data_IF_265966471963
#
_entry.id   IF_265966471963
#
_cell.length_a   1.000
_cell.length_b   1.000
_cell.length_c   1.000
_cell.angle_alpha   90.00
_cell.angle_beta   90.00
_cell.angle_gamma   90.00
#
_symmetry.space_group_name_H-M   'P 1'
#
loop_
_entity.id
_entity.type
_entity.pdbx_description
1 polymer ?
#
# COMPACT_ATOMS: atom_id res chain seq x y z
N UNK A 1 26.73 -8.49 -11.06
CA UNK A 1 25.65 -9.45 -12.19
C UNK A 1 24.43 -10.33 -11.63
N UNK A 2 24.67 -11.03 -10.56
CA UNK A 2 23.83 -12.21 -9.86
C UNK A 2 22.97 -11.77 -8.56
N UNK A 3 22.83 -10.24 -8.32
CA UNK A 3 21.95 -10.32 -6.92
C UNK A 3 20.72 -10.20 -7.54
N UNK A 4 19.87 -10.01 -6.66
CA UNK A 4 18.15 -9.93 -6.23
C UNK A 4 18.12 -8.47 -6.98
N UNK A 5 17.14 -8.21 -7.97
CA UNK A 5 17.00 -6.91 -8.56
C UNK A 5 15.66 -6.37 -8.43
N UNK A 6 15.01 -5.25 -7.88
CA UNK A 6 14.35 -4.61 -7.43
C UNK A 6 13.95 -3.45 -7.62
N UNK A 7 12.74 -3.53 -8.05
CA UNK A 7 12.21 -1.40 -8.30
C UNK A 7 11.18 -1.74 -7.51
N UNK A 8 11.20 0.27 -6.86
CA UNK A 8 10.43 0.72 -6.50
C UNK A 8 10.33 2.27 -6.11
N UNK A 9 9.01 2.84 -6.12
CA UNK A 9 9.06 4.13 -5.93
C UNK A 9 9.63 4.79 -4.45
N UNK A 10 10.39 5.86 -4.87
CA UNK A 10 10.54 6.29 -3.57
C UNK A 10 10.34 7.66 -3.59
N UNK A 11 10.68 8.72 -2.21
CA UNK A 11 10.96 9.93 -2.11
C UNK A 11 12.29 10.48 -2.38
N UNK A 12 12.71 11.50 -2.54
CA UNK A 12 14.31 12.04 -2.52
C UNK A 12 14.50 11.68 -1.34
N UNK A 13 15.78 11.23 -0.86
CA UNK A 13 16.17 11.07 0.51
C UNK A 13 15.93 9.71 1.35
N UNK A 14 14.83 9.24 0.84
CA UNK A 14 14.14 8.08 1.94
C UNK A 14 14.64 6.69 1.12
N UNK A 15 15.80 6.43 2.48
CA UNK A 15 16.44 4.82 1.93
C UNK A 15 15.63 4.06 1.40
N UNK A 16 15.98 2.71 0.52
CA UNK A 16 15.52 1.96 0.14
C UNK A 16 13.97 1.47 -0.17
N UNK A 17 13.20 2.35 -0.93
CA UNK A 17 12.16 2.22 -1.57
C UNK A 17 10.74 1.96 -0.42
N UNK A 18 9.91 2.14 -0.97
CA UNK A 18 8.31 1.76 -0.76
C UNK A 18 7.41 0.72 -0.88
N UNK A 19 6.35 1.01 -2.32
CA UNK A 19 5.64 0.16 -2.41
C UNK A 19 6.80 0.07 -3.66
N UNK A 20 6.87 -1.42 -3.75
CA UNK A 20 7.55 -1.70 -5.16
C UNK A 20 7.79 -3.21 -4.96
N UNK A 21 8.55 -4.05 -6.02
CA UNK A 21 8.52 -5.38 -5.99
C UNK A 21 10.63 -5.69 -6.01
N UNK A 22 10.02 -7.21 -6.75
CA UNK A 22 11.48 -7.45 -6.74
C UNK A 22 11.39 -9.06 -7.90
N UNK A 23 12.83 -9.01 -8.04
CA UNK A 23 13.18 -10.50 -9.15
C UNK A 23 12.41 -11.97 -8.58
N UNK A 24 12.34 -12.11 -7.41
CA UNK A 24 11.67 -13.20 -6.90
C UNK A 24 10.55 -13.00 -6.72
N UNK A 25 9.98 -12.04 -7.43
CA UNK A 25 8.26 -12.44 -7.45
C UNK A 25 7.55 -11.58 -6.01
N UNK A 26 8.62 -10.83 -5.28
CA UNK A 26 7.86 -10.63 -4.12
C UNK A 26 7.86 -8.85 -4.60
N UNK A 27 6.12 -8.63 -4.04
CA UNK A 27 5.17 -7.19 -4.11
C UNK A 27 4.87 -6.50 -2.95
N UNK A 28 5.45 -5.36 -2.49
CA UNK A 28 4.62 -4.74 -1.35
C UNK A 28 3.75 -3.36 -1.82
N UNK A 29 2.93 -3.30 -1.15
CA UNK A 29 1.87 -1.93 -0.87
C UNK A 29 2.09 -1.42 0.43
N UNK A 30 1.83 -0.16 0.89
CA UNK A 30 2.10 0.74 1.74
C UNK A 30 1.20 1.33 1.78
N UNK A 31 -0.02 1.61 3.21
CA UNK A 31 -0.69 2.06 3.77
C UNK A 31 -0.26 3.44 4.57
N UNK A 32 -0.34 4.28 5.06
CA UNK A 32 0.14 5.24 6.26
C UNK A 32 -1.39 5.01 7.30
N UNK A 33 -1.38 4.81 8.18
CA UNK A 33 -2.07 4.72 9.51
C UNK A 33 -1.62 4.81 10.50
N UNK A 34 -2.37 5.68 11.45
CA UNK A 34 -1.47 5.74 12.89
C UNK A 34 -2.89 5.26 14.20
N UNK A 35 -2.23 4.65 15.14
CA UNK A 35 -3.34 4.48 16.25
C UNK A 35 -2.65 5.00 17.74
N UNK A 36 -3.21 5.36 18.60
CA UNK A 36 -3.48 6.19 20.17
C UNK A 36 -2.12 5.05 20.56
N UNK A 37 -1.89 4.19 20.45
CA UNK A 37 -0.32 2.95 20.60
C UNK A 37 1.11 3.29 20.31
N UNK A 38 0.85 4.41 19.32
CA UNK A 38 2.37 4.09 18.60
C UNK A 38 3.13 5.74 19.78
N UNK A 39 4.72 4.92 19.30
CA UNK A 39 5.01 5.31 20.12
C UNK A 39 6.43 4.97 19.25
N UNK A 40 6.99 6.91 18.88
CA UNK A 40 8.52 7.14 18.37
C UNK A 40 9.82 6.94 19.76
N UNK A 41 9.36 6.86 20.59
CA UNK A 41 10.34 7.11 21.47
C UNK A 41 10.83 5.54 21.76
N UNK A 42 10.32 4.65 21.15
CA UNK A 42 10.62 3.09 21.62
C UNK A 42 11.40 2.84 20.61
N UNK A 43 12.28 3.53 19.59
CA UNK A 43 13.57 3.75 18.96
C UNK A 43 13.75 1.86 18.05
N UNK A 44 12.34 1.83 17.88
CA UNK A 44 12.63 0.40 17.26
C UNK A 44 13.01 0.51 15.86
N UNK A 45 13.07 -0.80 14.91
CA UNK A 45 13.37 -0.84 13.44
C UNK A 45 12.34 0.42 12.36
N UNK A 46 13.04 1.31 12.09
CA UNK A 46 12.18 1.99 11.30
C UNK A 46 11.59 1.76 10.19
N UNK A 47 10.67 1.84 9.74
CA UNK A 47 9.15 1.55 8.82
C UNK A 47 9.58 1.75 7.52
N UNK A 48 10.61 2.32 7.24
CA UNK A 48 11.55 2.48 5.67
C UNK A 48 12.60 0.90 5.42
N UNK A 49 12.81 1.07 6.56
CA UNK A 49 14.08 0.04 6.46
C UNK A 49 13.28 -1.66 6.60
N UNK A 50 12.42 -1.57 7.15
CA UNK A 50 11.53 -2.72 6.67
C UNK A 50 11.25 -2.95 5.33
N UNK A 51 9.97 -1.66 5.00
CA UNK A 51 9.94 -1.93 3.19
C UNK A 51 11.29 -2.39 2.77
N UNK A 52 12.20 -2.14 2.78
CA UNK A 52 13.72 -2.42 2.19
C UNK A 52 13.93 -3.76 2.41
N UNK A 53 13.86 -4.48 3.59
CA UNK A 53 14.10 -5.80 3.89
C UNK A 53 13.33 -6.56 2.72
N UNK A 54 12.04 -6.25 3.66
CA UNK A 54 10.44 -7.31 2.67
C UNK A 54 11.47 -7.00 0.95
N UNK A 55 11.64 -5.98 0.19
CA UNK A 55 11.72 -5.71 -1.03
C UNK A 55 12.97 -6.67 -1.43
N UNK A 56 14.20 -6.96 -0.16
CA UNK A 56 15.07 -8.22 0.05
C UNK A 56 14.88 -9.47 -0.03
N UNK A 57 13.78 -9.74 0.45
CA UNK A 57 13.26 -11.36 0.70
C UNK A 57 12.99 -11.99 -0.25
N UNK A 58 12.74 -13.09 -0.39
CA UNK A 58 13.07 -14.25 -1.61
C UNK A 58 11.11 -14.76 -1.44
N UNK A 59 10.60 -14.98 -0.38
CA UNK A 59 9.43 -15.50 -0.23
C UNK A 59 8.60 -14.48 1.40
N UNK A 60 7.68 -15.05 0.83
CA UNK A 60 6.12 -14.40 1.72
C UNK A 60 6.73 -14.58 3.00
N UNK A 61 7.25 -15.83 3.79
CA UNK A 61 8.12 -15.83 5.35
C UNK A 61 9.04 -15.06 5.31
N UNK A 62 10.01 -14.89 4.65
CA UNK A 62 11.14 -13.45 4.57
C UNK A 62 11.10 -12.42 4.97
N UNK A 63 9.55 -11.84 4.07
CA UNK A 63 8.61 -10.76 4.19
C UNK A 63 8.09 -10.57 5.15
N UNK A 64 7.18 -10.91 5.88
CA UNK A 64 6.61 -11.26 7.05
C UNK A 64 7.51 -11.16 8.01
N UNK A 65 8.67 -11.88 8.04
CA UNK A 65 9.40 -11.95 9.48
C UNK A 65 10.20 -10.62 9.11
N UNK A 66 10.55 -9.61 7.96
CA UNK A 66 11.28 -8.52 7.62
C UNK A 66 10.06 -7.58 8.71
N UNK A 67 8.95 -7.45 8.96
CA UNK A 67 7.48 -6.57 8.86
C UNK A 67 7.08 -6.89 10.75
N UNK A 68 6.79 -8.03 10.55
CA UNK A 68 6.26 -8.61 11.96
C UNK A 68 7.17 -8.91 13.05
N UNK A 69 8.29 -9.40 12.57
CA UNK A 69 9.14 -10.40 13.51
C UNK A 69 10.31 -9.40 14.44
N UNK A 70 9.83 -8.56 14.73
CA UNK A 70 10.38 -7.67 16.07
C UNK A 70 9.39 -6.54 16.12
N UNK A 71 9.41 -5.49 17.23
CA UNK A 71 8.37 -4.97 17.66
C UNK A 71 8.47 -3.39 17.38
N UNK A 72 7.52 -2.79 16.81
CA UNK A 72 7.34 -1.96 16.27
C UNK A 72 6.88 -0.60 17.05
N UNK A 73 7.47 0.79 16.95
CA UNK A 73 7.02 2.06 16.81
C UNK A 73 6.17 2.58 16.45
N UNK A 74 4.97 2.10 15.06
CA UNK A 74 3.91 2.85 14.63
C UNK A 74 3.15 1.75 13.92
N UNK A 75 1.81 2.15 14.03
CA UNK A 75 1.08 1.41 12.80
C UNK A 75 1.50 1.94 11.47
N UNK A 76 1.47 0.72 10.90
CA UNK A 76 0.93 0.70 9.32
C UNK A 76 0.43 -0.28 8.73
N UNK A 77 0.04 -0.52 7.29
CA UNK A 77 -0.95 -1.44 6.66
C UNK A 77 0.32 -1.80 5.44
N UNK A 78 0.11 -2.61 5.37
CA UNK A 78 0.84 -3.27 4.36
C UNK A 78 0.30 -4.40 3.64
N UNK A 79 -0.01 -4.11 2.45
CA UNK A 79 -0.29 -5.51 1.00
C UNK A 79 0.72 -6.41 0.87
N UNK A 80 1.44 -7.46 1.13
CA UNK A 80 2.12 -8.18 0.25
C UNK A 80 1.61 -9.33 -0.52
N UNK A 81 2.60 -9.16 -1.55
CA UNK A 81 2.37 -10.28 -2.60
C UNK A 81 3.46 -11.05 -3.18
N UNK A 82 2.94 -12.18 -3.30
CA UNK A 82 4.46 -13.27 -4.14
C UNK A 82 3.48 -14.14 -5.13
N UNK A 83 4.19 -14.00 -6.33
CA UNK A 83 3.59 -14.27 -7.91
C UNK A 83 3.92 -16.37 -7.68
N UNK A 84 4.65 -16.81 -6.99
CA UNK A 84 3.93 -18.57 -6.49
C UNK A 84 3.03 -18.94 -5.23
N UNK A 85 2.41 -17.86 -4.56
CA UNK A 85 1.77 -18.24 -3.52
C UNK A 85 0.42 -17.21 -2.86
N UNK A 86 0.53 -16.55 -2.64
CA UNK A 86 -0.45 -15.48 -1.61
C UNK A 86 -0.07 -14.01 -1.83
N UNK A 87 -1.37 -13.58 -1.50
CA UNK A 87 -1.32 -12.18 -1.04
C UNK A 87 -1.95 -12.40 0.10
N UNK A 88 -1.56 -11.09 0.94
CA UNK A 88 -2.01 -11.34 2.23
C UNK A 88 -2.44 -9.78 2.26
N UNK A 89 -2.76 -9.08 3.41
CA UNK A 89 -2.88 -8.03 4.14
C UNK A 89 -2.62 -7.82 5.07
N UNK A 90 -1.96 -7.06 5.95
CA UNK A 90 -1.03 -6.63 6.93
C UNK A 90 -1.25 -5.57 7.89
N UNK A 91 -2.35 -5.37 8.94
CA UNK A 91 -2.56 -4.76 10.14
C UNK A 91 -1.54 -4.27 10.73
N UNK A 92 -0.44 -3.54 11.44
CA UNK A 92 1.19 -3.68 12.14
C UNK A 92 0.53 -2.81 12.89
N UNK A 93 0.38 -2.91 14.73
CA UNK A 93 0.51 -2.02 15.25
C UNK A 93 1.61 -2.06 15.77
N UNK A 94 1.79 -1.70 17.06
CA UNK A 94 3.26 -1.45 18.04
C UNK A 94 3.49 -2.61 18.61
N UNK A 95 2.60 -3.61 19.08
CA UNK A 95 2.51 -4.93 20.09
C UNK A 95 1.64 -5.75 19.25
N UNK A 96 0.89 -5.54 18.32
CA UNK A 96 0.03 -6.66 17.79
C UNK A 96 0.02 -6.28 15.71
N UNK A 97 -0.63 -7.38 15.54
CA UNK A 97 -0.94 -7.28 13.98
C UNK A 97 -1.98 -8.57 14.10
N UNK A 98 -2.54 -7.93 12.04
CA UNK A 98 -3.54 -8.92 12.23
C UNK A 98 -3.47 -8.89 10.46
N UNK A 99 -3.90 -10.39 10.06
CA UNK A 99 -3.97 -10.53 8.86
C UNK A 99 -5.38 -11.19 8.18
N UNK A 100 -5.05 -10.24 6.84
CA UNK A 100 -6.33 -10.63 6.37
C UNK A 100 -5.90 -11.05 5.02
N UNK A 101 -7.07 -11.84 4.72
CA UNK A 101 -6.92 -12.77 3.51
C UNK A 101 -7.76 -12.17 2.29
N UNK A 102 -7.70 -12.63 0.98
CA UNK A 102 -8.50 -12.08 -0.23
C UNK A 102 -9.67 -12.99 0.34
N UNK A 103 -10.65 -12.13 0.10
CA UNK A 103 -12.26 -12.60 0.13
C UNK A 103 -12.65 -12.64 -1.99
N UNK A 104 -12.43 -13.73 -2.55
CA UNK A 104 -12.95 -13.84 -4.16
C UNK A 104 -11.79 -13.50 -4.72
N UNK A 105 -10.49 -13.86 -4.12
CA UNK A 105 -9.43 -13.61 -5.02
C UNK A 105 -9.33 -11.70 -4.62
N UNK A 106 -9.81 -10.76 -4.01
CA UNK A 106 -9.69 -9.54 -3.87
C UNK A 106 -8.65 -9.10 -2.68
N UNK A 107 -8.00 -8.47 -2.94
CA UNK A 107 -7.88 -7.87 -1.15
C UNK A 107 -7.84 -5.98 -1.29
N UNK A 108 -8.61 -5.67 -0.60
CA UNK A 108 -7.98 -3.59 -0.73
C UNK A 108 -7.74 -3.04 1.03
N UNK A 109 -7.31 -2.17 0.62
CA UNK A 109 -7.14 -1.41 2.18
C UNK A 109 -6.89 0.08 1.81
N UNK A 110 -7.48 1.18 2.64
CA UNK A 110 -6.79 2.44 2.37
C UNK A 110 -6.49 2.96 3.99
N UNK A 111 -6.59 3.92 4.52
CA UNK A 111 -6.44 4.31 5.83
C UNK A 111 -6.96 4.65 7.14
N UNK A 112 -7.50 3.40 7.17
CA UNK A 112 -7.90 3.50 8.50
C UNK A 112 -7.95 1.58 9.12
N UNK A 113 -8.03 1.48 10.09
CA UNK A 113 -8.24 0.02 10.90
C UNK A 113 -9.45 -0.70 10.50
N UNK A 114 -9.66 -1.72 9.67
CA UNK A 114 -11.01 -2.38 9.01
C UNK A 114 -11.69 -2.95 10.51
N UNK A 115 -10.64 -3.67 11.24
CA UNK A 115 -11.13 -3.92 12.69
C UNK A 115 -10.21 -3.70 13.87
N UNK A 116 -10.07 -2.56 14.21
CA UNK A 116 -10.12 -1.85 15.15
C UNK A 116 -10.03 -2.84 16.96
N UNK A 117 -10.76 -3.67 16.78
CA UNK A 117 -11.48 -4.41 17.84
C UNK A 117 -10.13 -5.77 18.07
N UNK A 118 -10.07 -6.54 16.71
CA UNK A 118 -9.23 -7.68 16.54
C UNK A 118 -7.28 -7.37 16.66
N UNK A 119 -7.19 -5.83 15.97
CA UNK A 119 -6.37 -5.84 16.44
C UNK A 119 -5.88 -5.30 17.82
N UNK A 120 -6.65 -4.72 18.39
CA UNK A 120 -6.75 -4.44 20.06
C UNK A 120 -6.22 -2.98 20.13
N UNK A 121 -6.21 -1.98 19.21
CA UNK A 121 -5.76 -0.89 19.29
C UNK A 121 -6.75 0.07 18.60
N UNK A 122 -6.78 1.62 19.08
CA UNK A 122 -7.38 2.45 18.90
C UNK A 122 -7.36 3.28 17.83
N UNK A 123 -7.89 3.70 16.79
CA UNK A 123 -7.05 5.21 16.02
C UNK A 123 -7.96 6.35 16.81
N UNK A 124 -7.55 7.38 16.87
CA UNK A 124 -7.33 8.91 17.35
C UNK A 124 -8.89 9.40 16.58
N UNK A 125 -9.76 9.95 16.97
CA UNK A 125 -10.46 10.59 16.59
C UNK A 125 -9.83 11.38 15.47
N UNK A 126 -11.09 11.15 14.46
CA UNK A 126 -10.88 11.84 12.92
C UNK A 126 -12.37 11.72 12.47
N UNK A 127 -12.53 13.03 12.29
CA UNK A 127 -14.12 13.55 11.57
C UNK A 127 -13.59 12.58 10.16
N UNK A 128 -12.47 13.01 9.12
CA UNK A 128 -12.17 11.99 8.04
C UNK A 128 -12.36 10.93 7.85
N UNK A 129 -12.39 10.25 8.92
CA UNK A 129 -11.78 8.44 8.75
C UNK A 129 -13.06 8.09 7.66
N UNK A 130 -14.19 8.67 7.70
CA UNK A 130 -15.33 8.27 6.34
C UNK A 130 -14.91 8.07 5.00
N UNK A 131 -13.84 9.23 4.56
CA UNK A 131 -12.98 9.46 3.47
C UNK A 131 -11.90 7.99 2.95
N UNK A 132 -11.61 7.61 3.86
CA UNK A 132 -10.77 6.32 3.60
C UNK A 132 -11.71 5.25 3.88
N UNK A 133 -13.17 5.20 4.50
CA UNK A 133 -13.96 4.15 4.64
C UNK A 133 -14.54 3.66 2.99
N UNK A 134 -14.90 5.03 2.60
CA UNK A 134 -15.53 5.44 1.40
C UNK A 134 -14.79 4.83 -0.32
N UNK A 135 -13.19 5.20 0.13
CA UNK A 135 -12.08 4.36 -0.93
C UNK A 135 -12.06 3.55 -1.02
N UNK A 136 -11.58 2.87 0.17
CA UNK A 136 -12.34 1.36 0.69
C UNK A 136 -13.20 0.48 -0.12
N UNK A 137 -14.23 0.98 0.09
CA UNK A 137 -15.82 0.07 -0.06
C UNK A 137 -15.97 0.51 -2.05
N UNK A 138 -15.52 1.85 -2.58
CA UNK A 138 -15.40 1.78 -3.91
C UNK A 138 -14.08 1.05 -4.42
N UNK A 139 -13.09 1.03 -3.86
CA UNK A 139 -11.90 0.20 -5.09
C UNK A 139 -12.80 -1.21 -4.90
N UNK A 140 -12.83 -1.66 -3.69
CA UNK A 140 -13.29 -3.23 -3.52
C UNK A 140 -14.50 -3.27 -4.46
N UNK A 141 -15.83 -2.61 -4.41
CA UNK A 141 -16.91 -2.84 -5.26
C UNK A 141 -15.96 -2.82 -7.17
N UNK A 142 -15.16 -1.73 -7.05
CA UNK A 142 -14.49 -1.72 -8.79
C UNK A 142 -13.73 -2.86 -9.79
N UNK A 143 -13.03 -3.30 -8.26
CA UNK A 143 -12.65 -4.30 -8.76
C UNK A 143 -12.87 -5.89 -8.89
N UNK A 144 -14.61 -5.94 -8.02
CA UNK A 144 -14.94 -6.94 -7.95
C UNK A 144 -16.31 -6.77 -9.19
N UNK A 145 -16.76 -6.08 -9.49
CA UNK A 145 -17.46 -5.33 -11.21
C UNK A 145 -16.71 -5.74 -11.92
N UNK A 146 -15.84 -5.76 -12.29
CA UNK A 146 -15.26 -5.67 -13.60
C UNK A 146 -13.81 -7.03 -13.65
N UNK A 147 -13.93 -7.75 -13.39
CA UNK A 147 -13.35 -9.25 -13.20
C UNK A 147 -14.12 -9.78 -14.48
N UNK A 148 -12.88 -10.44 -15.00
CA UNK A 148 -11.70 -10.90 -14.57
C UNK A 148 -11.03 -9.34 -15.39
N UNK A 149 -9.96 -9.03 -14.26
CA UNK A 149 -9.53 -7.91 -14.45
C UNK A 149 -7.73 -7.69 -14.82
N UNK A 150 -7.69 -7.19 -15.81
CA UNK A 150 -6.20 -6.76 -16.76
C UNK A 150 -5.79 -5.73 -16.45
N UNK A 151 -4.53 -5.25 -16.58
CA UNK A 151 -3.99 -3.96 -16.49
C UNK A 151 -4.44 -2.54 -17.30
N UNK A 152 -5.29 -2.86 -18.23
CA UNK A 152 -5.63 -1.56 -18.49
C UNK A 152 -6.97 -1.45 -17.70
N UNK A 153 -7.95 -2.14 -17.11
CA UNK A 153 -9.31 -2.09 -16.40
C UNK A 153 -8.39 -1.38 -15.08
N UNK A 154 -7.37 -1.91 -14.59
CA UNK A 154 -6.71 -1.48 -13.26
C UNK A 154 -6.59 0.18 -13.64
N UNK A 155 -5.79 0.40 -14.69
CA UNK A 155 -5.16 1.97 -14.49
C UNK A 155 -6.98 2.38 -14.95
N UNK A 156 -7.81 2.45 -15.03
CA UNK A 156 -9.20 3.15 -15.76
C UNK A 156 -9.81 3.26 -13.92
N UNK A 157 -10.07 2.39 -13.05
CA UNK A 157 -10.01 2.01 -12.07
C UNK A 157 -9.38 2.77 -11.03
N UNK A 158 -7.55 3.19 -11.53
CA UNK A 158 -7.33 4.17 -10.51
C UNK A 158 -7.11 5.78 -11.00
N UNK A 159 -8.08 5.76 -12.04
CA UNK A 159 -8.79 7.21 -12.33
C UNK A 159 -9.92 7.71 -12.10
N UNK A 160 -10.81 6.52 -11.01
CA UNK A 160 -11.66 7.22 -10.51
C UNK A 160 -11.99 8.36 -9.90
N UNK A 161 -12.75 9.06 -10.07
CA UNK A 161 -13.67 10.62 -9.27
C UNK A 161 -14.38 10.56 -8.91
N UNK A 162 -14.89 9.25 -8.35
CA UNK A 162 -16.06 9.39 -7.30
C UNK A 162 -15.71 9.78 -6.20
N UNK A 163 -16.88 10.73 -5.60
CA UNK A 163 -15.98 11.34 -4.21
C UNK A 163 -15.61 12.87 -4.31
N UNK A 164 -14.93 13.17 -5.85
CA UNK A 164 -14.02 14.26 -5.89
C UNK A 164 -14.23 15.55 -5.05
N UNK A 165 -13.15 16.03 -4.57
CA UNK A 165 -11.79 16.01 -4.68
C UNK A 165 -10.99 14.88 -4.02
N UNK A 166 -11.95 14.23 -2.72
CA UNK A 166 -11.36 13.05 -1.85
C UNK A 166 -11.57 11.37 -2.24
N UNK A 167 -11.55 11.06 -3.51
CA UNK A 167 -11.62 10.06 -4.62
C UNK A 167 -10.94 9.28 -4.61
N UNK A 168 -10.63 8.05 -5.42
CA UNK A 168 -9.42 7.55 -5.25
C UNK A 168 -8.52 7.99 -6.36
N UNK A 169 -8.34 8.54 -7.16
CA UNK A 169 -7.47 9.36 -7.98
C UNK A 169 -8.13 10.54 -7.07
N UNK A 170 -7.11 11.12 -6.17
CA UNK A 170 -7.51 12.21 -5.20
C UNK A 170 -7.20 13.77 -5.92
N UNK A 171 -7.37 14.84 -5.35
CA UNK A 171 -7.13 15.83 -6.26
C UNK A 171 -7.62 17.35 -4.94
N UNK A 172 -6.59 18.30 -5.46
CA UNK A 172 -6.61 19.17 -4.28
C UNK A 172 -7.96 19.35 -3.64
N UNK A 173 -8.18 20.00 -2.23
CA UNK A 173 -9.53 20.64 -2.17
C UNK A 173 -8.95 21.47 -1.55
N UNK A 174 -9.42 22.41 -2.17
CA UNK A 174 -9.31 24.25 -2.10
C UNK A 174 -10.09 25.06 -0.87
N UNK A 175 -11.07 24.07 -0.53
CA UNK A 175 -11.56 24.23 0.79
C UNK A 175 -10.84 24.07 2.31
N UNK A 176 -9.56 23.55 2.24
CA UNK A 176 -8.59 23.03 2.94
C UNK A 176 -7.57 24.11 2.98
N UNK A 177 -6.57 24.38 4.20
CA UNK A 177 -5.32 24.97 4.06
C UNK A 177 -4.77 24.36 3.29
N UNK A 178 -3.72 24.60 3.36
CA UNK A 178 -2.52 24.26 2.20
C UNK A 178 -1.92 23.11 2.38
N UNK A 179 -1.48 23.26 4.15
CA UNK A 179 -1.07 22.13 5.05
C UNK A 179 -1.65 20.73 5.30
N UNK A 180 -3.08 20.78 4.57
CA UNK A 180 -3.90 19.69 4.72
C UNK A 180 -4.08 19.54 2.97
N UNK A 181 -3.24 19.46 2.08
CA UNK A 181 -3.69 19.61 0.39
C UNK A 181 -3.32 18.35 0.91
N UNK A 182 -3.45 17.47 0.01
CA UNK A 182 -3.40 15.64 -0.30
C UNK A 182 -4.20 15.44 -1.55
N UNK A 183 -2.76 15.29 -2.70
CA UNK A 183 -3.15 14.36 -3.66
C UNK A 183 -2.57 13.26 -4.50
N UNK A 184 -3.12 12.82 -5.25
CA UNK A 184 -2.24 11.42 -5.72
C UNK A 184 -1.24 11.60 -6.55
N UNK A 185 0.05 11.31 -5.95
CA UNK A 185 1.30 11.66 -6.42
C UNK A 185 1.60 10.73 -7.85
N UNK A 186 1.48 9.58 -7.22
CA UNK A 186 1.38 8.45 -8.28
C UNK A 186 0.79 7.50 -8.29
N UNK A 187 0.45 6.53 -9.22
CA UNK A 187 -0.18 5.10 -9.37
C UNK A 187 1.02 4.20 -10.06
N UNK A 188 0.60 2.83 -9.04
CA UNK A 188 1.26 2.16 -9.34
C UNK A 188 0.66 0.68 -9.56
N UNK A 189 0.82 -0.14 -10.60
CA UNK A 189 0.11 -1.32 -10.89
C UNK A 189 1.60 -2.06 -11.06
N UNK A 190 1.43 -3.42 -10.09
CA UNK A 190 2.39 -4.59 -10.47
C UNK A 190 1.97 -5.94 -10.65
N UNK A 191 2.56 -6.51 -11.75
CA UNK A 191 2.44 -7.95 -12.27
C UNK A 191 3.66 -8.50 -11.59
N UNK A 192 3.54 -9.49 -10.32
CA UNK A 192 4.17 -10.24 -9.86
C UNK A 192 5.15 -11.33 -10.45
N UNK A 193 3.95 -11.93 -11.42
CA UNK A 193 3.93 -12.81 -12.32
C UNK A 193 4.89 -12.31 -13.78
N UNK A 194 5.03 -11.73 -14.03
CA UNK A 194 5.41 -11.32 -15.42
C UNK A 194 6.24 -10.09 -15.43
N UNK A 195 6.67 -9.79 -13.72
CA UNK A 195 8.10 -8.98 -13.30
C UNK A 195 7.74 -7.98 -13.58
N UNK A 196 6.81 -7.33 -13.87
CA UNK A 196 6.39 -5.50 -14.70
C UNK A 196 5.90 -4.75 -13.97
N UNK A 197 5.69 -3.67 -13.81
CA UNK A 197 5.37 -2.46 -13.37
C UNK A 197 4.78 -1.62 -13.65
N UNK A 198 3.68 -0.48 -13.95
CA UNK A 198 3.47 0.59 -14.42
C UNK A 198 3.15 1.33 -13.56
N UNK A 199 3.65 2.93 -13.93
CA UNK A 199 3.66 3.88 -12.68
C UNK A 199 3.54 4.91 -13.36
N UNK A 200 2.88 6.46 -12.86
CA UNK A 200 2.31 7.54 -13.52
C UNK A 200 3.51 8.49 -12.78
N UNK A 201 3.96 9.45 -13.38
CA UNK A 201 4.42 10.93 -12.58
C UNK A 201 3.46 12.08 -12.29
N UNK A 202 2.59 11.23 -11.55
CA UNK A 202 1.47 12.41 -11.37
C UNK A 202 0.09 11.69 -11.07
N UNK A 203 -1.34 12.54 -10.89
CA UNK A 203 -2.10 11.87 -10.74
C UNK A 203 -2.33 10.86 -12.39
N UNK A 204 -3.28 9.42 -11.65
CA UNK A 204 -3.31 8.97 -13.42
C UNK A 204 -4.25 9.24 -14.05
N UNK A 205 -5.11 10.23 -13.68
CA UNK A 205 -5.84 10.67 -14.91
C UNK A 205 -5.43 11.88 -15.34
N UNK A 206 -4.04 12.61 -15.79
CA UNK A 206 -3.98 13.08 -16.00
C UNK A 206 -2.08 13.19 -16.60
N UNK A 207 -1.33 11.73 -16.19
CA UNK A 207 -0.20 11.18 -16.62
C UNK A 207 -0.61 9.90 -16.94
N UNK A 208 0.51 9.86 -18.22
CA UNK A 208 0.22 8.03 -19.00
C UNK A 208 1.30 7.49 -17.94
N UNK A 209 0.69 5.71 -17.92
CA UNK A 209 1.45 4.72 -17.28
C UNK A 209 2.59 4.91 -18.29
N UNK A 210 4.09 4.29 -17.14
CA UNK A 210 5.02 3.89 -18.14
C UNK A 210 5.18 2.55 -17.58
N UNK A 211 6.10 1.90 -18.08
CA UNK A 211 6.02 0.33 -17.98
C UNK A 211 7.40 0.02 -17.41
N UNK A 212 8.00 -0.19 -16.79
CA UNK A 212 9.35 -0.86 -16.13
C UNK A 212 9.30 -2.46 -15.69
N UNK A 213 10.35 -3.29 -16.24
CA UNK A 213 10.62 -4.81 -15.90
C UNK A 213 11.70 -4.68 -15.23
N UNK A 214 11.84 -5.56 -14.56
CA UNK A 214 12.64 -6.73 -13.96
C UNK A 214 13.31 -7.66 -14.85
N UNK A 215 14.68 -7.95 -15.38
CA UNK A 215 15.18 -8.68 -16.16
C UNK A 215 15.31 -10.05 -15.52
#
# INVERSE_FOLDING_TARGET
>A
PYGLQRMAFTEAGIFGGKPGMNSEGVGLAVNGMYSTADDWSRFQKPFHLRCYEVLRSKNIEEALGALAGTPRSCTANFILGHASSRAVDIELAPDSLRLIDPVDGVLVHANHLVDPKETGVSEPENPRRHLSEFRHSRMEKLLNEQKPLNVDIVQEILKDHDHQPQSLCRHRDDSLPESQHTITKTAMIMDLEERKMWVTNGQPCKAEFEEFALN
#
